data_IF_661507478769
#
_entry.id   IF_661507478769
#
_cell.length_a   1.000
_cell.length_b   1.000
_cell.length_c   1.000
_cell.angle_alpha   90.00
_cell.angle_beta   90.00
_cell.angle_gamma   90.00
#
_symmetry.space_group_name_H-M   'P 1'
#
loop_
_entity.id
_entity.type
_entity.pdbx_description
1 polymer ?
#
# COMPACT_ATOMS: atom_id res chain seq x y z
N UNK A 1 8.17 -20.14 1.13
CA UNK A 1 7.58 -19.09 0.59
C UNK A 1 6.75 -19.56 -0.62
N UNK A 2 5.57 -19.60 -0.47
CA UNK A 2 4.45 -19.98 -1.53
C UNK A 2 4.47 -18.63 -2.83
N UNK A 3 3.50 -19.76 -3.83
CA UNK A 3 3.75 -18.79 -5.16
C UNK A 3 2.86 -17.34 -4.78
N UNK A 4 1.95 -17.51 -3.82
CA UNK A 4 1.16 -16.44 -3.59
C UNK A 4 1.96 -15.43 -3.07
N UNK A 5 2.92 -15.47 -1.83
CA UNK A 5 3.40 -14.32 -1.39
C UNK A 5 4.60 -14.06 -1.78
N UNK A 6 5.08 -14.70 -3.08
CA UNK A 6 6.06 -14.18 -4.32
C UNK A 6 5.63 -13.05 -4.47
N UNK A 7 4.42 -13.33 -5.25
CA UNK A 7 2.75 -11.81 -6.38
C UNK A 7 2.87 -11.55 -5.45
N UNK A 8 2.62 -11.43 -4.17
CA UNK A 8 2.18 -10.33 -3.34
C UNK A 8 3.11 -9.21 -3.23
N UNK A 9 4.44 -9.94 -2.30
CA UNK A 9 5.77 -9.15 -2.62
C UNK A 9 5.84 -8.87 -3.55
N UNK A 10 6.40 -9.38 -4.80
CA UNK A 10 6.93 -8.38 -5.86
C UNK A 10 5.09 -7.44 -6.40
N UNK A 11 4.11 -7.90 -6.44
CA UNK A 11 3.17 -6.73 -6.88
C UNK A 11 3.41 -5.51 -5.77
N UNK A 12 3.72 -5.32 -4.36
CA UNK A 12 3.89 -4.34 -3.64
C UNK A 12 5.09 -3.49 -4.73
N UNK A 13 6.26 -3.92 -4.63
CA UNK A 13 7.44 -3.31 -5.20
C UNK A 13 7.29 -2.71 -6.46
N UNK A 14 7.03 -3.48 -7.04
CA UNK A 14 6.16 -2.77 -8.74
C UNK A 14 5.63 -1.53 -8.12
N UNK A 15 4.64 -1.89 -7.69
CA UNK A 15 3.08 -0.59 -7.00
C UNK A 15 4.47 0.52 -6.56
N UNK A 16 5.20 0.08 -5.95
CA UNK A 16 6.06 0.99 -4.96
C UNK A 16 6.89 2.28 -5.52
N UNK A 17 7.84 1.15 -6.67
CA UNK A 17 8.45 1.57 -8.10
C UNK A 17 8.04 2.28 -8.60
N UNK A 18 6.51 2.36 -9.41
CA UNK A 18 5.84 3.29 -10.21
C UNK A 18 5.70 4.23 -9.65
N UNK A 19 4.99 4.58 -8.36
CA UNK A 19 5.18 5.26 -7.62
C UNK A 19 6.28 6.48 -7.03
N UNK A 20 7.54 5.66 -6.98
CA UNK A 20 8.72 6.36 -6.79
C UNK A 20 8.89 7.07 -7.91
N UNK A 21 8.94 6.75 -8.87
CA UNK A 21 9.39 6.64 -10.15
C UNK A 21 8.89 8.07 -10.93
N UNK A 22 7.44 7.93 -11.22
CA UNK A 22 6.56 8.21 -11.69
C UNK A 22 5.36 8.27 -10.83
N UNK A 23 5.45 9.36 -9.74
CA UNK A 23 4.48 9.83 -8.74
C UNK A 23 3.14 10.56 -9.98
N UNK A 24 2.23 10.40 -8.85
CA UNK A 24 1.12 10.79 -9.70
C UNK A 24 0.67 10.06 -11.11
N UNK A 25 1.53 9.20 -12.06
CA UNK A 25 1.01 8.37 -13.05
C UNK A 25 -0.40 7.86 -12.93
N UNK A 26 -0.54 7.08 -11.20
CA UNK A 26 -1.96 6.64 -11.37
C UNK A 26 -2.82 7.73 -10.71
N UNK A 27 -2.55 8.59 -9.68
CA UNK A 27 -3.68 9.92 -10.11
C UNK A 27 -2.64 11.07 -10.28
N UNK A 28 -3.12 12.07 -11.16
CA UNK A 28 -2.09 13.03 -11.29
C UNK A 28 -2.38 14.14 -10.19
N UNK A 29 -0.99 14.49 -9.51
CA UNK A 29 -0.97 14.95 -8.59
C UNK A 29 -0.30 16.81 -8.71
N UNK A 30 -0.19 17.33 -7.61
CA UNK A 30 0.56 18.68 -7.49
C UNK A 30 1.77 18.26 -7.01
N UNK A 31 3.23 19.16 -7.06
CA UNK A 31 4.33 18.63 -5.80
C UNK A 31 4.20 18.26 -4.77
N UNK A 32 3.43 18.67 -4.22
CA UNK A 32 3.59 17.93 -2.66
C UNK A 32 2.39 16.72 -2.73
N UNK A 33 1.79 16.58 -3.44
CA UNK A 33 0.89 15.22 -3.73
C UNK A 33 2.12 13.86 -4.28
N UNK A 34 2.99 14.47 -5.18
CA UNK A 34 4.24 13.72 -5.37
C UNK A 34 5.07 13.41 -4.43
N UNK A 35 5.21 14.14 -3.22
CA UNK A 35 6.03 14.06 -2.46
C UNK A 35 5.34 13.04 -1.49
N UNK A 36 4.27 13.02 -1.44
CA UNK A 36 3.04 11.70 -0.80
C UNK A 36 3.12 10.67 -1.58
N UNK A 37 3.28 10.79 -2.72
CA UNK A 37 3.00 9.31 -3.74
C UNK A 37 4.90 8.59 -3.63
N UNK A 38 5.84 9.27 -3.56
CA UNK A 38 7.13 8.67 -3.07
C UNK A 38 7.12 7.94 -2.09
N UNK A 39 6.79 8.69 -0.62
CA UNK A 39 6.72 8.20 0.57
C UNK A 39 5.53 6.99 0.45
N UNK A 40 4.65 6.96 -0.04
CA UNK A 40 3.61 5.62 -0.11
C UNK A 40 4.42 4.72 -0.89
N UNK A 41 5.23 5.20 -1.78
CA UNK A 41 6.06 3.81 -2.79
C UNK A 41 7.20 3.59 -2.06
N UNK A 42 7.73 4.14 -1.07
CA UNK A 42 8.82 3.67 -0.19
C UNK A 42 8.48 2.50 1.14
N UNK A 43 7.14 3.19 1.18
CA UNK A 43 6.53 1.98 2.42
C UNK A 43 5.89 0.63 1.43
N UNK A 44 6.01 0.64 0.40
CA UNK A 44 5.58 -0.60 -0.06
C UNK A 44 6.49 -1.39 -0.65
N UNK A 45 8.15 -0.55 -1.13
CA UNK A 45 9.11 -1.24 -1.19
C UNK A 45 9.16 -1.92 0.11
N UNK A 46 9.23 -1.30 0.81
CA UNK A 46 9.87 -1.42 1.95
C UNK A 46 9.15 -2.88 3.14
N UNK A 47 7.47 -2.73 2.90
CA UNK A 47 6.63 -3.95 3.22
C UNK A 47 6.94 -5.43 2.39
N UNK A 48 7.00 -4.63 0.82
CA UNK A 48 7.30 -5.95 0.46
C UNK A 48 8.77 -6.91 0.43
N UNK A 49 9.71 -6.09 0.79
CA UNK A 49 10.61 -6.69 1.04
C UNK A 49 10.86 -6.82 2.48
N UNK A 50 10.32 -6.44 3.63
CA UNK A 50 10.72 -7.11 5.07
C UNK A 50 9.31 -7.93 5.41
N UNK A 51 8.28 -8.34 4.80
CA UNK A 51 7.18 -9.23 4.97
C UNK A 51 7.16 -10.36 5.68
N UNK A 52 8.08 -11.12 4.23
CA UNK A 52 8.20 -12.85 4.56
C UNK A 52 9.86 -12.74 5.84
N UNK A 53 10.22 -11.78 5.84
CA UNK A 53 11.62 -11.71 6.44
C UNK A 53 12.17 -11.60 8.03
N UNK A 54 10.84 -10.32 8.50
CA UNK A 54 11.17 -9.83 9.88
C UNK A 54 9.89 -9.39 10.08
N UNK A 55 8.62 -8.86 9.05
CA UNK A 55 7.56 -8.34 9.83
C UNK A 55 6.77 -9.57 10.25
N UNK A 56 6.33 -10.03 9.33
CA UNK A 56 5.50 -11.44 9.17
C UNK A 56 4.24 -10.84 8.59
N UNK A 57 3.14 -11.79 8.06
CA UNK A 57 2.11 -11.25 7.06
C UNK A 57 0.92 -11.01 8.25
N UNK A 58 0.65 -11.09 9.46
CA UNK A 58 -0.36 -10.73 10.05
C UNK A 58 0.11 -9.05 11.00
N UNK A 59 1.78 -9.01 10.92
CA UNK A 59 1.99 -7.33 11.07
C UNK A 59 1.53 -6.45 9.96
N UNK A 60 2.13 -7.22 8.56
CA UNK A 60 1.80 -6.43 7.36
C UNK A 60 0.53 -6.15 7.29
N UNK A 61 -0.27 -6.92 7.32
CA UNK A 61 -2.14 -6.79 7.60
C UNK A 61 -2.57 -5.52 8.63
N UNK A 62 -1.53 -5.54 9.62
CA UNK A 62 -2.37 -4.62 10.58
C UNK A 62 -1.75 -3.16 9.69
N UNK A 63 -0.53 -2.91 9.75
CA UNK A 63 -0.21 -1.55 9.11
C UNK A 63 -1.27 -1.32 7.84
N UNK A 64 -0.74 -2.00 6.86
CA UNK A 64 -1.95 -1.81 5.62
C UNK A 64 -3.96 -1.39 5.98
N UNK A 65 -4.25 -2.30 6.92
CA UNK A 65 -5.61 -2.00 7.60
C UNK A 65 -5.89 -0.39 8.44
N UNK A 66 -4.63 -0.10 8.98
CA UNK A 66 -4.29 0.81 9.13
C UNK A 66 -4.49 2.34 8.59
N UNK A 67 -3.52 1.88 7.66
CA UNK A 67 -3.73 2.61 6.21
C UNK A 67 -4.75 3.18 5.75
N UNK A 68 -5.54 1.99 5.36
CA UNK A 68 -6.66 2.17 4.85
C UNK A 68 -7.50 2.90 5.64
N UNK A 69 -7.52 2.58 7.14
CA UNK A 69 -8.44 3.63 7.87
C UNK A 69 -8.60 5.10 7.66
N UNK A 70 -7.02 5.48 7.59
CA UNK A 70 -6.34 6.64 7.95
C UNK A 70 -6.88 7.45 6.61
N UNK A 71 -6.84 6.96 5.60
CA UNK A 71 -7.36 7.39 4.14
C UNK A 71 -8.57 7.33 3.81
N UNK A 72 -9.33 6.52 4.40
CA UNK A 72 -11.23 6.73 4.88
C UNK A 72 -11.41 8.14 4.83
N UNK A 73 -10.49 8.70 6.72
CA UNK A 73 -10.69 9.80 7.13
C UNK A 73 -10.31 10.62 6.10
N UNK A 74 -9.22 10.66 5.21
CA UNK A 74 -8.72 12.07 4.41
C UNK A 74 -10.04 11.82 3.10
N UNK A 75 -10.38 10.45 2.78
CA UNK A 75 -11.31 10.84 1.80
C UNK A 75 -13.11 11.56 2.06
N UNK A 76 -13.53 11.78 3.38
CA UNK A 76 -14.21 12.13 3.99
C UNK A 76 -14.23 13.53 4.58
N UNK A 77 -12.99 13.66 4.61
CA UNK A 77 -12.61 15.33 5.11
C UNK A 77 -12.16 16.38 3.97
N UNK A 78 -11.58 15.55 2.86
CA UNK A 78 -11.13 16.38 1.78
C UNK A 78 -12.07 16.25 -0.07
N UNK A 79 -12.70 16.90 -0.21
CA UNK A 79 -12.86 16.99 -1.50
C UNK A 79 -11.60 16.63 -2.54
N UNK A 80 -10.73 17.20 -2.72
CA UNK A 80 -9.85 17.87 -3.40
C UNK A 80 -9.05 16.40 -3.22
N UNK A 81 -8.99 15.72 -2.29
CA UNK A 81 -8.02 14.25 -2.72
C UNK A 81 -8.76 13.26 -2.33
N UNK A 82 -10.02 13.17 -2.37
CA UNK A 82 -10.91 12.20 -2.31
C UNK A 82 -10.54 10.89 -3.16
N UNK A 83 -10.81 11.14 -4.67
CA UNK A 83 -10.32 10.36 -5.09
C UNK A 83 -8.93 9.13 -5.21
N UNK A 84 -7.91 10.08 -5.13
CA UNK A 84 -6.62 9.84 -4.28
C UNK A 84 -6.64 8.95 -3.46
N UNK A 85 -7.67 9.33 -2.41
CA UNK A 85 -7.72 8.39 -0.79
C UNK A 85 -8.55 7.58 -1.00
N UNK A 86 -9.70 7.38 -1.68
CA UNK A 86 -10.21 6.51 -2.06
C UNK A 86 -9.78 4.94 -2.63
N UNK A 87 -8.83 5.64 -3.73
CA UNK A 87 -8.18 4.51 -4.18
C UNK A 87 -6.82 4.10 -3.51
N UNK A 88 -6.53 4.71 -2.40
CA UNK A 88 -5.29 4.01 -1.30
C UNK A 88 -6.08 3.46 -0.10
N UNK A 89 -7.51 3.56 -0.18
CA UNK A 89 -8.07 2.78 0.65
C UNK A 89 -8.40 1.41 0.11
N UNK A 90 -8.98 1.53 -1.14
CA UNK A 90 -9.13 0.10 -1.97
C UNK A 90 -7.56 -0.91 -1.95
N UNK A 91 -6.16 -0.14 -2.40
CA UNK A 91 -5.18 -1.01 -2.01
C UNK A 91 -5.04 -0.94 -0.49
N UNK A 92 -5.20 -0.46 0.00
CA UNK A 92 -4.74 -0.66 1.80
C UNK A 92 -5.33 -1.91 1.63
N UNK A 93 -6.64 -1.65 1.61
CA UNK A 93 -7.94 -2.92 1.98
C UNK A 93 -7.32 -4.61 1.24
N UNK A 94 -7.51 -4.08 -0.09
CA UNK A 94 -7.12 -5.37 -0.73
C UNK A 94 -5.78 -6.24 -0.48
N UNK A 95 -4.31 -5.31 0.34
CA UNK A 95 -3.40 -5.70 0.58
C UNK A 95 -3.58 -6.29 2.25
N UNK A 96 -4.19 -5.82 2.97
CA UNK A 96 -4.55 -6.33 4.27
C UNK A 96 -5.14 -7.09 4.48
N UNK A 97 -6.19 -7.80 2.81
CA UNK A 97 -7.01 -8.79 2.98
C UNK A 97 -6.12 -10.17 2.64
N UNK A 98 -5.29 -9.92 2.01
CA UNK A 98 -4.09 -10.61 1.39
C UNK A 98 -3.24 -11.40 2.64
N UNK A 99 -2.56 -10.28 3.09
CA UNK A 99 -1.51 -10.54 3.90
C UNK A 99 -2.52 -11.06 5.26
N UNK A 100 -3.91 -10.92 5.25
CA UNK A 100 -4.42 -11.80 6.69
C UNK A 100 -4.68 -13.26 6.27
N UNK A 101 -5.10 -13.67 4.75
CA UNK A 101 -5.27 -14.51 4.39
C UNK A 101 -3.85 -15.60 4.24
N UNK A 102 -2.85 -14.81 3.80
CA UNK A 102 -1.62 -15.85 4.37
C UNK A 102 -0.98 -15.78 5.51
N UNK A 103 -1.28 -14.80 6.72
CA UNK A 103 -0.54 -15.09 7.82
C UNK A 103 -1.83 -15.98 8.91
N UNK A 104 -2.70 -16.27 7.93
CA UNK A 104 -4.03 -17.56 8.47
C UNK A 104 -3.43 -19.30 7.97
N UNK A 105 -2.52 -18.88 6.97
CA UNK A 105 -2.21 -20.76 6.37
C UNK A 105 -0.87 -20.80 6.83
N UNK A 106 0.07 -19.78 7.49
CA UNK A 106 1.42 -19.95 8.10
C UNK A 106 1.58 -20.19 9.47
#
# INVERSE_FOLDING_TARGET
MSAAASALEGGRVLIGAADLVAPGAIVPGTPFADGLYRALGIRQIVQGLLTGRLLGHRAAAAVDALHAASMVVVALRSTRFRSAALVQVGLGSAFAAAESALGRRS
#
